data_IF_380553908023
#
_entry.id   IF_380553908023
#
_cell.length_a   1.000
_cell.length_b   1.000
_cell.length_c   1.000
_cell.angle_alpha   90.00
_cell.angle_beta   90.00
_cell.angle_gamma   90.00
#
_symmetry.space_group_name_H-M   'P 1'
#
loop_
_entity.id
_entity.type
_entity.pdbx_description
1 polymer ?
#
# COMPACT_ATOMS: atom_id res chain seq x y z
N UNK A 1 44.58 -15.92 -34.84
CA UNK A 1 44.07 -15.72 -33.34
C UNK A 1 43.08 -15.00 -33.21
N UNK A 2 41.72 -14.94 -33.03
CA UNK A 2 40.60 -14.14 -32.88
C UNK A 2 39.81 -14.65 -32.08
N UNK A 3 39.62 -14.19 -31.07
CA UNK A 3 38.92 -14.53 -29.53
C UNK A 3 37.51 -13.82 -29.08
N UNK A 4 36.65 -13.97 -28.81
CA UNK A 4 35.61 -13.56 -28.26
C UNK A 4 34.13 -13.15 -29.12
N UNK A 5 32.97 -14.09 -28.57
CA UNK A 5 31.75 -13.86 -27.71
C UNK A 5 31.29 -14.78 -27.27
N UNK A 6 31.09 -15.51 -26.45
CA UNK A 6 30.65 -16.33 -26.01
C UNK A 6 29.71 -15.16 -24.44
N UNK A 7 28.64 -15.43 -24.85
CA UNK A 7 27.55 -14.63 -24.18
C UNK A 7 26.89 -15.54 -22.77
N UNK A 8 27.45 -15.15 -21.40
CA UNK A 8 26.78 -16.10 -20.33
C UNK A 8 25.60 -15.80 -19.96
N UNK A 9 24.30 -16.64 -20.81
CA UNK A 9 23.15 -16.38 -19.96
C UNK A 9 21.88 -16.79 -20.34
N UNK A 10 22.16 -17.83 -21.19
CA UNK A 10 20.91 -19.07 -21.61
C UNK A 10 21.18 -20.13 -22.03
N UNK A 11 20.85 -21.37 -20.74
CA UNK A 11 21.27 -22.68 -21.52
C UNK A 11 20.93 -23.09 -22.39
N UNK A 12 21.73 -23.68 -23.34
CA UNK A 12 20.98 -23.82 -24.56
C UNK A 12 19.49 -24.65 -24.45
N UNK A 13 18.19 -24.07 -25.30
CA UNK A 13 16.96 -24.55 -25.16
C UNK A 13 17.33 -25.44 -26.57
N UNK A 14 17.83 -27.04 -25.64
CA UNK A 14 17.80 -27.80 -26.72
C UNK A 14 16.55 -28.78 -27.06
N UNK A 15 15.47 -27.52 -27.57
CA UNK A 15 14.39 -28.29 -27.99
C UNK A 15 13.72 -29.33 -28.81
N UNK A 16 15.25 -29.80 -29.12
CA UNK A 16 14.83 -30.89 -29.98
C UNK A 16 14.99 -30.77 -31.57
N UNK A 17 15.16 -31.61 -32.43
CA UNK A 17 14.50 -30.97 -33.68
C UNK A 17 13.53 -30.33 -34.12
N UNK A 18 13.31 -29.68 -35.36
CA UNK A 18 11.76 -29.00 -34.90
C UNK A 18 10.92 -30.25 -36.11
N UNK A 19 9.30 -29.81 -35.03
CA UNK A 19 8.54 -31.42 -34.93
C UNK A 19 7.55 -30.45 -36.89
N UNK A 20 7.25 -31.27 -37.44
CA UNK A 20 6.34 -31.39 -38.86
C UNK A 20 6.19 -29.98 -39.14
N UNK A 21 5.25 -29.49 -37.86
CA UNK A 21 4.18 -28.44 -37.84
C UNK A 21 5.31 -27.16 -37.82
N UNK A 22 6.68 -27.13 -37.48
CA UNK A 22 7.17 -26.15 -37.56
C UNK A 22 8.53 -25.76 -38.49
N UNK A 23 8.32 -26.90 -39.10
CA UNK A 23 9.21 -27.00 -40.71
C UNK A 23 8.36 -26.76 -41.59
N UNK A 24 6.82 -27.20 -41.54
CA UNK A 24 6.11 -26.80 -42.79
C UNK A 24 5.72 -25.51 -43.22
N UNK A 25 6.15 -24.64 -44.50
CA UNK A 25 5.73 -23.95 -44.86
C UNK A 25 4.34 -22.92 -44.90
N UNK A 26 3.30 -24.37 -45.17
CA UNK A 26 1.83 -23.27 -44.89
C UNK A 26 1.24 -23.41 -43.15
N UNK A 27 1.77 -23.80 -42.44
CA UNK A 27 1.36 -24.01 -40.84
C UNK A 27 2.43 -22.59 -40.53
N UNK A 28 3.37 -22.51 -40.78
CA UNK A 28 4.32 -21.14 -40.13
C UNK A 28 3.54 -19.94 -41.21
N UNK A 29 3.11 -20.43 -42.30
CA UNK A 29 2.43 -18.51 -42.75
C UNK A 29 1.19 -18.67 -41.96
N UNK A 30 0.46 -19.81 -41.26
CA UNK A 30 -0.68 -19.30 -40.93
C UNK A 30 -0.93 -18.64 -39.89
N UNK A 31 0.40 -18.54 -38.82
CA UNK A 31 0.27 -17.71 -37.95
C UNK A 31 0.19 -16.18 -38.77
N UNK A 32 1.12 -15.77 -39.69
CA UNK A 32 0.95 -14.03 -40.44
C UNK A 32 -0.13 -14.04 -41.02
N UNK A 33 -0.85 -15.16 -41.29
CA UNK A 33 -2.72 -14.77 -41.73
C UNK A 33 -3.46 -14.49 -40.74
N UNK A 34 -3.32 -14.38 -39.29
CA UNK A 34 -3.83 -14.67 -38.40
C UNK A 34 -3.56 -13.15 -37.36
N UNK A 35 -2.73 -12.42 -38.02
CA UNK A 35 -2.29 -11.04 -37.96
C UNK A 35 -3.79 -9.81 -38.39
N UNK A 36 -3.71 -8.75 -37.88
CA UNK A 36 -4.82 -7.89 -37.69
C UNK A 36 -4.75 -7.27 -39.26
N UNK A 37 -4.24 -7.19 -39.96
CA UNK A 37 -3.90 -6.54 -41.02
C UNK A 37 -4.28 -7.12 -42.19
N UNK A 38 -4.34 -8.71 -42.27
CA UNK A 38 -4.35 -9.52 -43.03
C UNK A 38 -5.48 -10.49 -42.82
N UNK A 39 -6.06 -10.19 -41.39
CA UNK A 39 -7.84 -10.20 -41.24
C UNK A 39 -8.81 -9.16 -41.64
N UNK A 40 -7.54 -7.98 -41.70
CA UNK A 40 -8.44 -6.69 -41.71
C UNK A 40 -9.41 -6.52 -41.03
N UNK A 41 -9.25 -7.05 -40.09
CA UNK A 41 -10.27 -7.00 -38.63
C UNK A 41 -9.45 -5.47 -38.10
N UNK A 42 -10.09 -4.63 -37.62
CA UNK A 42 -9.34 -3.30 -36.76
C UNK A 42 -9.34 -3.37 -35.30
N UNK A 43 -8.61 -3.92 -34.61
CA UNK A 43 -8.78 -3.97 -32.77
C UNK A 43 -10.19 -3.00 -32.54
N UNK A 44 -10.21 -2.18 -32.85
CA UNK A 44 -10.48 -1.28 -32.25
C UNK A 44 -12.00 -1.33 -32.89
N UNK A 45 -12.41 -1.58 -34.15
CA UNK A 45 -13.38 -2.02 -34.46
C UNK A 45 -14.07 -3.34 -33.42
N UNK A 46 -13.66 -4.33 -32.92
CA UNK A 46 -14.35 -5.15 -31.50
C UNK A 46 -14.28 -4.73 -30.55
N UNK A 47 -13.29 -3.24 -30.18
CA UNK A 47 -13.19 -2.73 -28.96
C UNK A 47 -14.26 -2.45 -28.37
N UNK A 48 -14.42 -2.90 -27.23
CA UNK A 48 -15.81 -2.81 -25.91
C UNK A 48 -15.65 -1.11 -26.25
N UNK A 49 -16.87 -0.58 -27.31
CA UNK A 49 -16.97 0.90 -27.26
C UNK A 49 -17.21 1.06 -25.75
N UNK A 50 -16.62 2.33 -24.94
CA UNK A 50 -17.08 2.65 -23.43
C UNK A 50 -18.60 2.91 -23.43
N UNK A 51 -19.70 2.91 -22.90
CA UNK A 51 -20.80 3.25 -22.76
C UNK A 51 -20.91 4.25 -22.89
N UNK A 52 -22.51 4.90 -24.15
CA UNK A 52 -22.79 5.69 -24.43
C UNK A 52 -22.39 7.00 -23.58
N UNK A 53 -21.89 7.67 -23.19
CA UNK A 53 -21.55 8.98 -22.16
C UNK A 53 -20.69 8.43 -21.35
N UNK A 54 -20.03 7.69 -21.11
CA UNK A 54 -19.29 7.72 -20.11
C UNK A 54 -18.40 9.13 -20.29
N UNK A 55 -18.00 9.60 -18.89
CA UNK A 55 -17.43 10.78 -18.73
C UNK A 55 -16.39 10.25 -18.01
N UNK A 56 -15.10 10.64 -17.94
CA UNK A 56 -14.14 10.73 -17.09
C UNK A 56 -14.76 11.38 -15.78
N UNK A 57 -14.51 10.66 -14.35
CA UNK A 57 -15.14 10.89 -13.16
C UNK A 57 -14.45 12.56 -12.73
N UNK A 58 -14.75 13.26 -13.22
CA UNK A 58 -14.45 15.01 -13.44
C UNK A 58 -14.84 15.54 -11.92
N UNK A 59 -15.53 14.26 -11.17
CA UNK A 59 -16.36 14.82 -10.03
C UNK A 59 -15.96 15.73 -9.23
N UNK A 60 -14.83 15.13 -8.37
CA UNK A 60 -14.12 16.13 -7.44
C UNK A 60 -12.93 16.02 -8.38
N UNK A 61 -11.73 17.20 -7.66
CA UNK A 61 -10.35 18.07 -7.63
C UNK A 61 -9.86 18.31 -9.52
N UNK A 62 -11.17 19.27 -9.01
CA UNK A 62 -11.10 19.85 -10.61
C UNK A 62 -10.63 21.38 -10.40
N UNK A 63 -10.30 21.35 -9.34
CA UNK A 63 -9.57 22.99 -9.23
C UNK A 63 -8.87 22.86 -8.36
N UNK A 64 -7.58 23.85 -8.11
CA UNK A 64 -6.33 23.49 -7.10
C UNK A 64 -7.18 23.71 -5.85
N UNK A 65 -8.06 24.72 -5.36
CA UNK A 65 -8.66 24.49 -4.66
C UNK A 65 -9.30 23.53 -3.53
N UNK A 66 -9.90 22.82 -4.71
CA UNK A 66 -10.87 21.14 -4.07
C UNK A 66 -9.44 20.35 -4.14
N UNK A 67 -8.68 20.08 -4.97
CA UNK A 67 -7.14 19.40 -4.50
C UNK A 67 -7.09 19.44 -3.16
N UNK A 68 -6.69 21.04 -2.70
CA UNK A 68 -6.34 21.14 -0.85
C UNK A 68 -7.06 20.97 -0.01
N UNK A 69 -8.37 20.46 -0.40
CA UNK A 69 -9.65 19.94 0.44
C UNK A 69 -9.96 18.58 0.20
N UNK A 70 -9.44 18.11 -0.46
CA UNK A 70 -9.73 16.55 -0.68
C UNK A 70 -11.29 16.23 0.11
N UNK A 71 -11.86 14.52 -0.33
CA UNK A 71 -12.95 14.31 0.40
C UNK A 71 -12.66 14.48 1.82
N UNK A 72 -14.21 15.06 2.57
CA UNK A 72 -14.35 14.51 3.77
C UNK A 72 -14.15 13.05 4.29
N UNK A 73 -13.26 12.78 5.09
CA UNK A 73 -13.05 11.32 5.89
C UNK A 73 -14.47 10.64 5.89
N UNK A 74 -15.65 11.14 6.40
CA UNK A 74 -16.75 10.46 6.52
C UNK A 74 -17.57 10.41 5.33
N UNK A 75 -17.55 11.29 4.06
CA UNK A 75 -17.84 10.89 2.92
C UNK A 75 -16.90 9.49 2.32
N UNK A 76 -15.66 9.76 2.47
CA UNK A 76 -15.17 8.38 2.37
C UNK A 76 -15.46 6.87 2.97
N UNK A 77 -15.86 7.47 4.41
CA UNK A 77 -15.81 6.03 5.33
C UNK A 77 -17.68 5.51 4.72
N UNK A 78 -18.54 6.34 4.74
CA UNK A 78 -19.58 6.16 3.87
C UNK A 78 -19.69 5.26 2.87
N UNK A 79 -19.00 5.28 1.36
CA UNK A 79 -18.37 4.55 0.59
C UNK A 79 -17.80 2.64 0.89
N UNK A 80 -16.85 3.06 2.08
CA UNK A 80 -16.57 1.79 2.86
C UNK A 80 -17.38 0.56 2.64
N UNK A 81 -16.85 -0.63 2.15
CA UNK A 81 -17.74 -1.77 2.54
C UNK A 81 -16.73 -3.05 3.40
N UNK A 82 -17.37 -3.09 4.78
CA UNK A 82 -16.31 -4.31 5.14
C UNK A 82 -15.85 -5.37 4.46
N UNK A 83 -15.01 -5.61 3.92
CA UNK A 83 -14.06 -6.61 3.66
C UNK A 83 -14.10 -8.20 4.70
N UNK A 84 -14.10 -8.28 5.99
CA UNK A 84 -14.66 -9.20 6.66
C UNK A 84 -15.84 -8.75 7.64
N UNK A 85 -16.22 -10.18 8.06
CA UNK A 85 -17.53 -10.21 9.04
C UNK A 85 -17.20 -9.17 10.30
N UNK A 86 -18.38 -8.81 10.69
CA UNK A 86 -18.25 -8.35 11.74
C UNK A 86 -17.89 -9.33 12.88
N UNK A 87 -17.00 -8.96 13.27
CA UNK A 87 -16.21 -9.04 14.46
C UNK A 87 -17.32 -9.67 15.88
N UNK A 88 -17.60 -11.05 16.45
CA UNK A 88 -18.22 -11.15 17.37
C UNK A 88 -17.04 -10.76 18.61
N UNK A 89 -17.66 -9.44 18.97
CA UNK A 89 -16.89 -8.59 20.14
C UNK A 89 -17.07 -9.32 21.65
N UNK A 90 -16.13 -9.82 22.03
CA UNK A 90 -16.43 -11.07 23.43
C UNK A 90 -16.98 -10.02 24.46
N UNK A 91 -17.99 -10.33 25.15
CA UNK A 91 -18.49 -9.58 26.21
C UNK A 91 -17.56 -9.23 27.46
N UNK A 92 -16.42 -10.36 27.34
CA UNK A 92 -15.22 -9.67 28.13
C UNK A 92 -13.91 -9.53 27.64
N UNK A 93 -13.20 -8.41 27.46
CA UNK A 93 -11.50 -8.45 26.92
C UNK A 93 -11.07 -9.27 27.14
N UNK A 94 -10.14 -9.78 25.77
CA UNK A 94 -9.50 -10.97 25.54
C UNK A 94 -8.29 -11.13 27.17
N UNK A 95 -7.87 -10.17 26.96
CA UNK A 95 -6.52 -9.59 28.41
C UNK A 95 -7.28 -9.75 29.80
N UNK A 96 -8.36 -9.80 30.12
CA UNK A 96 -9.23 -10.04 31.25
C UNK A 96 -9.61 -11.51 31.21
N UNK A 97 -9.54 -12.36 30.53
CA UNK A 97 -9.56 -13.82 30.48
C UNK A 97 -9.22 -15.02 30.85
N UNK A 98 -9.17 -15.56 31.78
CA UNK A 98 -8.58 -16.55 32.16
C UNK A 98 -7.98 -17.16 31.13
N UNK A 99 -6.21 -17.77 30.80
CA UNK A 99 -5.88 -18.95 30.26
C UNK A 99 -6.51 -20.02 29.84
N UNK A 100 -6.94 -20.45 30.83
CA UNK A 100 -8.78 -21.72 30.86
C UNK A 100 -9.10 -21.52 29.65
N UNK A 101 -9.95 -20.32 29.79
CA UNK A 101 -11.13 -19.94 28.92
C UNK A 101 -10.69 -19.41 27.50
N UNK A 102 -9.44 -18.98 27.00
CA UNK A 102 -9.13 -18.87 26.15
C UNK A 102 -9.56 -19.90 24.58
N UNK A 103 -9.63 -19.42 23.54
CA UNK A 103 -9.97 -20.72 22.40
C UNK A 103 -8.58 -20.57 21.73
N UNK A 104 -8.70 -21.92 20.83
CA UNK A 104 -7.25 -21.79 19.88
C UNK A 104 -7.36 -20.84 18.89
N UNK A 105 -7.81 -19.96 18.86
CA UNK A 105 -7.41 -18.69 17.94
C UNK A 105 -6.10 -17.75 18.15
N UNK A 106 -6.04 -18.21 19.55
CA UNK A 106 -4.75 -17.01 20.44
C UNK A 106 -3.56 -17.86 20.30
N UNK A 107 -2.33 -17.92 19.60
CA UNK A 107 -1.65 -18.03 19.32
C UNK A 107 -0.05 -18.22 20.55
N UNK A 108 -0.55 -17.07 21.07
CA UNK A 108 0.44 -16.41 22.02
C UNK A 108 0.01 -16.02 23.55
N UNK A 109 -0.10 -17.27 24.22
CA UNK A 109 -0.43 -16.62 26.09
C UNK A 109 0.75 -16.29 26.97
N UNK A 110 0.27 -15.30 27.20
CA UNK A 110 1.37 -14.42 28.28
C UNK A 110 0.63 -14.80 29.63
N UNK A 111 1.54 -15.76 30.34
CA UNK A 111 1.22 -16.24 31.60
C UNK A 111 1.06 -14.99 33.11
N UNK A 112 1.74 -13.97 32.62
CA UNK A 112 2.14 -12.94 33.21
C UNK A 112 1.25 -11.37 32.74
N UNK A 113 0.09 -11.21 32.69
CA UNK A 113 -0.19 -9.75 32.25
C UNK A 113 0.54 -8.55 33.22
N UNK A 114 1.43 -8.10 32.03
CA UNK A 114 1.71 -6.48 32.54
C UNK A 114 0.80 -5.64 32.97
N UNK A 115 0.81 -5.22 34.20
CA UNK A 115 -0.21 -4.51 34.88
C UNK A 115 -0.59 -3.08 34.18
N UNK A 116 -1.80 -3.30 33.13
CA UNK A 116 -2.17 -1.95 32.22
C UNK A 116 -2.05 -0.82 33.75
N UNK A 117 -1.01 0.13 32.95
CA UNK A 117 -0.73 1.25 33.54
C UNK A 117 -2.45 2.09 33.72
N UNK A 118 -2.39 2.52 34.47
CA UNK A 118 -4.01 3.31 35.37
C UNK A 118 -3.67 4.08 34.31
N UNK A 119 -5.30 5.03 33.53
CA UNK A 119 -5.46 6.23 33.01
C UNK A 119 -3.96 6.93 32.88
N UNK A 120 -3.21 7.43 32.17
CA UNK A 120 -1.82 8.41 32.44
C UNK A 120 -2.76 9.64 32.59
N UNK A 121 -2.93 10.47 33.55
CA UNK A 121 -3.33 11.78 33.13
C UNK A 121 -3.10 12.41 31.94
N UNK A 122 -3.35 12.73 31.34
CA UNK A 122 -2.68 13.05 29.78
C UNK A 122 -1.82 14.25 30.30
N UNK A 123 -0.40 14.15 29.91
CA UNK A 123 0.35 15.16 29.96
C UNK A 123 -0.43 16.38 29.75
N UNK A 124 -0.30 17.22 30.51
CA UNK A 124 -0.72 18.95 30.03
C UNK A 124 0.79 19.19 28.99
N UNK A 125 0.70 18.90 27.52
CA UNK A 125 1.72 19.14 26.74
C UNK A 125 1.71 20.76 26.32
N UNK A 126 0.51 21.20 26.84
CA UNK A 126 0.32 22.96 26.31
C UNK A 126 1.48 23.47 28.03
N UNK A 127 2.46 23.91 27.38
CA UNK A 127 3.44 24.92 28.05
C UNK A 127 2.67 26.10 28.90
N UNK A 128 3.48 27.23 29.61
CA UNK A 128 2.49 28.03 29.62
C UNK A 128 2.79 29.02 28.27
N UNK A 129 4.04 29.19 27.51
CA UNK A 129 4.01 29.51 26.30
C UNK A 129 2.92 29.19 25.25
N UNK A 130 2.97 28.00 25.11
CA UNK A 130 2.15 27.27 23.92
C UNK A 130 0.64 28.27 23.85
N UNK A 131 0.34 28.13 25.78
CA UNK A 131 -1.07 28.52 25.98
C UNK A 131 -0.92 30.44 25.57
N UNK A 132 0.07 30.93 25.50
CA UNK A 132 0.30 32.17 24.70
C UNK A 132 0.88 32.67 23.88
N UNK A 133 0.30 31.45 22.89
CA UNK A 133 0.84 31.33 21.46
C UNK A 133 1.97 32.01 21.20
N UNK A 134 2.95 31.52 21.86
CA UNK A 134 4.60 32.21 21.69
C UNK A 134 5.60 30.95 22.37
N UNK A 135 4.89 29.37 21.41
CA UNK A 135 5.98 28.04 21.41
C UNK A 135 7.11 28.38 20.62
N UNK A 136 6.88 29.21 19.37
CA UNK A 136 8.52 29.58 18.78
C UNK A 136 9.03 29.74 19.83
N UNK A 137 9.03 31.17 20.32
CA UNK A 137 10.48 31.53 21.60
C UNK A 137 11.09 30.38 22.27
N UNK A 138 10.61 29.27 22.49
CA UNK A 138 11.10 28.33 23.43
C UNK A 138 11.64 26.81 22.46
N UNK A 139 12.39 27.17 22.74
CA UNK A 139 13.26 26.23 21.76
C UNK A 139 12.82 23.78 22.63
N UNK A 140 12.00 23.57 21.35
CA UNK A 140 11.53 22.64 22.41
C UNK A 140 12.37 21.07 22.39
N UNK A 141 12.21 20.80 23.69
CA UNK A 141 13.53 19.53 23.75
C UNK A 141 14.30 19.82 25.14
N UNK A 142 14.06 18.53 26.44
CA UNK A 142 15.30 18.56 27.01
C UNK A 142 16.66 18.87 26.49
N UNK A 143 16.74 18.45 25.06
CA UNK A 143 18.46 18.50 25.03
C UNK A 143 18.39 20.43 24.87
N UNK A 144 17.85 20.76 24.80
CA UNK A 144 18.18 22.42 24.32
C UNK A 144 18.33 22.88 25.68
N UNK A 145 18.23 22.80 26.71
CA UNK A 145 18.87 22.93 28.17
C UNK A 145 20.07 23.15 28.39
N UNK A 146 20.78 21.94 27.79
CA UNK A 146 22.14 21.84 28.04
C UNK A 146 23.16 22.41 27.08
N UNK A 147 22.61 22.79 26.00
CA UNK A 147 23.18 23.46 24.84
C UNK A 147 23.54 25.26 25.60
N UNK A 148 22.43 25.83 26.23
CA UNK A 148 22.19 26.76 26.29
C UNK A 148 23.40 27.14 27.93
N UNK A 149 23.93 26.70 28.13
CA UNK A 149 24.50 27.01 30.35
C UNK A 149 26.04 26.71 29.42
N UNK A 150 26.94 27.61 28.81
CA UNK A 150 28.17 27.27 28.91
C UNK A 150 28.99 26.73 30.00
N UNK A 151 29.45 26.06 30.19
CA UNK A 151 30.38 25.39 31.07
C UNK A 151 31.45 26.82 31.94
N UNK A 152 30.79 26.65 33.07
CA UNK A 152 31.72 27.68 33.83
C UNK A 152 33.53 27.51 33.73
N UNK A 153 33.93 28.73 33.55
CA UNK A 153 35.39 28.97 33.25
C UNK A 153 36.12 28.44 34.95
N UNK A 154 37.10 27.90 34.94
CA UNK A 154 37.58 27.68 36.02
C UNK A 154 38.67 28.91 36.33
#
# INVERSE_FOLDING_TARGET
MSLGNEDPGTPPQDTGPPDEVETDPAALNSSEDLDEDRLHVDPLEKGVEPPERWSAADREEMTPFEEGRGQDIEHRLAEERPDVREATIPQRPVGATPATDLDETIDYVTEDPEPVAPDEPARETSSAATRRGQAADEAGGSMAETIRTPDEPE
#
